data_IF_535550772321
#
_entry.id   IF_535550772321
#
_cell.length_a   1.000
_cell.length_b   1.000
_cell.length_c   1.000
_cell.angle_alpha   90.00
_cell.angle_beta   90.00
_cell.angle_gamma   90.00
#
_symmetry.space_group_name_H-M   'P 1'
#
loop_
_entity.id
_entity.type
_entity.pdbx_description
1 polymer ?
#
# COMPACT_ATOMS: atom_id res chain seq x y z
N UNK A 1 8.46 -3.52 3.17
CA UNK A 1 7.12 -3.08 4.09
C UNK A 1 6.03 -3.97 4.15
N UNK A 2 5.74 -4.49 5.44
CA UNK A 2 4.51 -5.29 5.59
C UNK A 2 3.29 -4.43 6.73
N UNK A 3 1.63 -4.97 6.62
CA UNK A 3 0.79 -4.35 7.45
C UNK A 3 0.31 -6.00 7.59
N UNK A 4 0.09 -6.37 8.90
CA UNK A 4 -0.45 -7.36 9.57
C UNK A 4 -2.42 -7.13 9.10
N UNK A 5 -2.83 -8.56 9.61
CA UNK A 5 -4.41 -8.30 9.59
C UNK A 5 -4.59 -7.45 10.69
N UNK A 6 -4.09 -7.50 11.63
CA UNK A 6 -4.35 -6.67 12.75
C UNK A 6 -3.78 -5.21 13.08
N UNK A 7 -3.41 -5.02 12.08
CA UNK A 7 -2.86 -3.23 11.86
C UNK A 7 -1.30 -3.15 12.34
N UNK A 8 -1.01 -3.75 12.42
CA UNK A 8 0.78 -3.70 12.97
C UNK A 8 1.65 -3.85 11.68
N UNK A 9 2.38 -2.94 11.86
CA UNK A 9 3.13 -1.79 11.05
C UNK A 9 4.93 -2.46 11.33
N UNK A 10 5.18 -3.11 10.27
CA UNK A 10 6.33 -3.34 10.43
C UNK A 10 7.49 -2.73 8.62
N UNK A 11 8.76 -1.98 9.15
CA UNK A 11 9.97 -1.46 8.09
C UNK A 11 10.20 -2.72 7.65
N UNK A 12 9.96 -3.64 6.91
CA UNK A 12 10.56 -5.06 6.55
C UNK A 12 11.52 -4.65 5.03
N UNK A 13 13.09 -4.51 5.56
CA UNK A 13 13.99 -4.66 4.40
C UNK A 13 13.64 -5.11 3.33
N UNK A 14 12.61 -5.34 2.39
CA UNK A 14 12.59 -5.93 1.47
C UNK A 14 13.19 -5.80 -0.04
N UNK A 15 14.47 -5.95 -0.16
CA UNK A 15 14.71 -5.63 -2.01
C UNK A 15 13.22 -6.22 -2.33
N UNK A 16 12.75 -5.42 -3.18
CA UNK A 16 11.78 -5.76 -4.54
C UNK A 16 12.02 -6.37 -5.28
N UNK A 17 14.02 -6.28 -5.44
CA UNK A 17 14.25 -6.40 -6.70
C UNK A 17 14.69 -5.70 -7.66
N UNK A 18 15.29 -5.87 -9.08
CA UNK A 18 14.89 -4.48 -10.42
C UNK A 18 13.67 -3.68 -10.68
N UNK A 19 13.29 -3.23 -10.09
CA UNK A 19 12.12 -2.62 -10.83
C UNK A 19 11.60 -2.36 -12.07
N UNK A 20 12.45 -2.98 -13.02
CA UNK A 20 12.24 -2.95 -14.54
C UNK A 20 10.43 -3.56 -14.66
N UNK A 21 10.06 -2.66 -15.60
CA UNK A 21 8.28 -3.38 -15.95
C UNK A 21 7.40 -2.63 -14.82
N UNK A 22 7.89 -1.86 -13.84
CA UNK A 22 6.76 -1.13 -12.59
C UNK A 22 6.10 0.08 -13.49
N UNK A 23 4.90 -0.17 -14.03
CA UNK A 23 4.40 1.26 -14.05
C UNK A 23 3.67 2.09 -13.32
N UNK A 24 3.65 3.45 -13.23
CA UNK A 24 3.59 4.82 -12.58
C UNK A 24 1.60 4.35 -12.15
N UNK A 25 1.31 4.31 -11.05
CA UNK A 25 -0.33 4.41 -10.68
C UNK A 25 -1.02 5.24 -10.67
N UNK A 26 -1.77 5.98 -12.34
CA UNK A 26 -2.61 6.90 -12.19
C UNK A 26 -3.50 7.15 -11.41
N UNK A 27 -4.21 7.80 -10.96
CA UNK A 27 -5.46 8.47 -10.08
C UNK A 27 -6.44 7.36 -10.35
N UNK A 28 -7.17 6.32 -9.24
CA UNK A 28 -7.68 5.75 -9.45
C UNK A 28 -7.71 4.60 -8.79
N UNK A 29 -8.34 3.15 -8.69
CA UNK A 29 -8.72 2.11 -7.30
C UNK A 29 -8.50 1.19 -8.09
N UNK A 30 -7.41 0.09 -7.43
CA UNK A 30 -7.00 -1.12 -7.69
C UNK A 30 -7.00 -2.41 -7.02
N UNK A 31 -6.89 -3.33 -7.69
CA UNK A 31 -7.33 -4.56 -6.74
C UNK A 31 -6.04 -5.27 -6.62
N UNK A 32 -5.40 -6.08 -5.31
CA UNK A 32 -4.57 -6.70 -5.40
C UNK A 32 -4.78 -7.87 -3.91
N UNK A 33 -4.48 -8.86 -4.44
CA UNK A 33 -4.84 -10.41 -3.46
C UNK A 33 -5.45 -9.91 -2.62
N UNK A 34 -6.75 -9.25 -2.22
CA UNK A 34 -7.52 -8.88 -1.08
C UNK A 34 -7.05 -7.78 -0.71
N UNK A 35 -6.47 -6.84 -1.50
CA UNK A 35 -6.35 -5.73 -1.07
C UNK A 35 -6.95 -4.47 -1.92
N UNK A 36 -7.84 -3.68 -1.50
CA UNK A 36 -8.06 -2.25 -2.56
C UNK A 36 -7.12 -1.03 -2.33
N UNK A 37 -7.01 -0.52 -3.22
CA UNK A 37 -5.92 0.52 -3.15
C UNK A 37 -5.97 1.60 -4.03
N UNK A 38 -6.63 2.62 -3.16
CA UNK A 38 -6.65 3.92 -3.76
C UNK A 38 -5.61 4.59 -4.24
N UNK A 39 -5.11 4.77 -5.75
CA UNK A 39 -4.29 6.09 -5.55
C UNK A 39 -4.98 7.03 -5.92
N UNK A 40 -4.25 8.30 -5.13
CA UNK A 40 -4.42 9.43 -5.40
C UNK A 40 -2.93 10.34 -6.17
N UNK A 41 -2.79 11.36 -6.54
CA UNK A 41 -1.51 11.94 -7.05
C UNK A 41 -0.57 11.51 -6.21
N UNK A 42 -0.90 12.14 -4.84
CA UNK A 42 -0.06 12.39 -4.01
C UNK A 42 0.12 11.35 -2.72
N UNK A 43 -0.62 10.55 -3.04
CA UNK A 43 -0.58 9.09 -1.87
C UNK A 43 -1.16 7.86 -2.38
N UNK A 44 -1.15 6.59 -1.38
CA UNK A 44 -1.67 5.57 -1.61
C UNK A 44 -2.31 5.27 -0.81
N UNK A 45 -3.56 4.64 -0.80
CA UNK A 45 -4.09 4.27 0.81
C UNK A 45 -4.75 2.90 0.11
N UNK A 46 -3.71 1.88 0.97
CA UNK A 46 -3.80 0.19 1.12
C UNK A 46 -5.08 0.17 2.34
N UNK A 47 -5.94 -0.94 1.71
CA UNK A 47 -7.20 -1.58 2.85
C UNK A 47 -7.01 -2.85 2.52
N UNK A 48 -7.34 -4.08 3.74
CA UNK A 48 -6.99 -5.01 3.32
C UNK A 48 -8.67 -5.39 3.55
N UNK A 49 -9.26 -6.12 2.45
CA UNK A 49 -10.60 -6.32 2.05
C UNK A 49 -11.27 -7.20 3.06
N UNK A 50 -10.60 -7.89 3.69
CA UNK A 50 -10.70 -8.80 4.98
C UNK A 50 -11.30 -8.25 6.53
N UNK A 51 -10.43 -7.01 6.78
CA UNK A 51 -10.33 -6.50 7.84
C UNK A 51 -10.28 -4.87 7.88
N UNK A 52 -10.83 -4.37 7.04
CA UNK A 52 -10.57 -3.35 6.93
C UNK A 52 -9.55 -2.26 7.04
N UNK A 53 -8.38 -2.69 7.68
CA UNK A 53 -7.26 -2.32 8.14
C UNK A 53 -6.42 -1.69 6.91
N UNK A 54 -5.39 -1.12 7.20
CA UNK A 54 -4.87 -0.29 6.36
C UNK A 54 -3.61 0.73 6.77
N UNK A 55 -3.37 1.20 5.53
CA UNK A 55 -2.11 2.14 5.65
C UNK A 55 -2.42 3.42 4.36
N UNK A 56 -1.81 4.64 4.71
CA UNK A 56 -1.78 5.97 4.08
C UNK A 56 -0.31 5.62 3.79
N UNK A 57 0.02 5.72 2.53
CA UNK A 57 1.54 6.19 2.21
C UNK A 57 1.59 7.51 1.11
N UNK A 58 2.32 8.51 1.97
CA UNK A 58 3.03 9.28 0.73
C UNK A 58 4.40 9.68 0.49
N UNK A 59 4.60 10.31 -0.06
CA UNK A 59 6.38 10.59 -0.18
C UNK A 59 7.20 11.12 1.58
N UNK A 60 5.85 11.99 2.26
CA UNK A 60 6.29 12.46 3.26
C UNK A 60 6.06 11.95 4.77
N UNK A 61 4.72 10.93 4.31
CA UNK A 61 4.39 9.56 5.99
C UNK A 61 3.51 8.45 5.48
N UNK A 62 3.77 7.65 5.69
CA UNK A 62 2.94 6.19 6.25
C UNK A 62 2.24 6.15 7.69
N UNK A 63 1.11 5.95 7.69
CA UNK A 63 0.15 6.22 8.67
C UNK A 63 -1.00 4.87 8.24
N UNK A 64 -1.40 4.59 9.73
CA UNK A 64 -2.47 3.41 9.82
C UNK A 64 -3.66 4.11 9.51
N UNK A 65 -4.35 2.98 8.98
CA UNK A 65 -6.15 3.82 8.64
C UNK A 65 -6.76 3.45 9.63
#
# INVERSE_FOLDING_TARGET
MSVSADGNFQFVDADLGALAGKVELQPGTYEAQGWSVVATGDSFIFTNDRTGHGMQVSTQVARPL
#
